data_IF_179454186084
#
_entry.id   IF_179454186084
#
_cell.length_a   1.000
_cell.length_b   1.000
_cell.length_c   1.000
_cell.angle_alpha   90.00
_cell.angle_beta   90.00
_cell.angle_gamma   90.00
#
_symmetry.space_group_name_H-M   'P 1'
#
loop_
_entity.id
_entity.type
_entity.pdbx_description
1 polymer ?
#
# COMPACT_ATOMS: atom_id res chain seq x y z
N UNK A 1 -10.40 -3.93 8.09
CA UNK A 1 -9.20 -3.62 6.57
C UNK A 1 -8.83 -5.02 6.70
N UNK A 2 -9.20 -5.78 5.83
CA UNK A 2 -8.24 -6.98 5.59
C UNK A 2 -6.98 -6.46 4.82
N UNK A 3 -5.91 -7.65 5.29
CA UNK A 3 -4.54 -6.74 4.50
C UNK A 3 -4.80 -7.58 3.39
N UNK A 4 -5.56 -7.84 2.78
CA UNK A 4 -6.09 -8.52 1.18
C UNK A 4 -6.61 -7.29 0.75
N UNK A 5 -7.38 -6.30 1.53
CA UNK A 5 -8.21 -5.50 1.00
C UNK A 5 -7.06 -4.43 0.97
N UNK A 6 -6.11 -3.77 1.87
CA UNK A 6 -5.15 -3.17 1.67
C UNK A 6 -3.85 -3.18 0.65
N UNK A 7 -3.85 -4.86 0.31
CA UNK A 7 -3.14 -5.51 -1.09
C UNK A 7 -3.50 -4.60 -2.32
N UNK A 8 -4.93 -4.99 -2.28
CA UNK A 8 -5.90 -4.87 -3.72
C UNK A 8 -5.70 -2.99 -3.53
N UNK A 9 -5.54 -2.24 -2.56
CA UNK A 9 -5.77 -0.86 -2.68
C UNK A 9 -4.29 -0.57 -3.17
N UNK A 10 -2.93 -0.99 -3.00
CA UNK A 10 -1.53 -0.81 -3.18
C UNK A 10 -1.73 -1.09 -4.31
N UNK A 11 -2.12 -2.27 -5.24
CA UNK A 11 -2.34 -2.49 -6.97
C UNK A 11 -2.91 -1.61 -6.98
N UNK A 12 -4.25 -1.09 -7.19
CA UNK A 12 -4.74 -0.30 -8.09
C UNK A 12 -3.74 1.00 -8.45
N UNK A 13 -3.75 1.90 -6.85
CA UNK A 13 -2.66 2.91 -6.64
C UNK A 13 -1.67 2.72 -7.80
N UNK A 14 -0.96 1.94 -7.70
CA UNK A 14 0.38 0.94 -8.04
C UNK A 14 0.44 1.32 -9.87
N UNK A 15 -1.22 0.57 -10.16
CA UNK A 15 -1.19 0.97 -11.64
C UNK A 15 -1.84 2.31 -12.06
N UNK A 16 -2.38 3.40 -11.10
CA UNK A 16 -2.70 4.73 -11.48
C UNK A 16 -1.30 5.62 -11.64
N UNK A 17 0.05 4.72 -10.79
CA UNK A 17 0.61 6.09 -10.56
C UNK A 17 1.83 5.59 -11.51
N UNK A 18 1.91 4.32 -12.77
CA UNK A 18 2.52 3.55 -13.09
C UNK A 18 2.33 4.38 -14.40
N UNK A 19 0.78 4.47 -14.74
CA UNK A 19 0.49 5.26 -16.28
C UNK A 19 1.45 6.95 -16.39
N UNK A 20 2.21 7.28 -17.18
CA UNK A 20 2.78 8.19 -17.76
C UNK A 20 1.65 9.24 -18.01
N UNK A 21 0.47 8.71 -18.26
CA UNK A 21 -0.59 9.94 -18.85
C UNK A 21 -1.06 10.88 -17.06
N UNK A 22 -1.02 9.95 -15.81
CA UNK A 22 -0.94 10.83 -14.84
C UNK A 22 0.21 11.26 -13.78
N UNK A 23 1.43 11.53 -14.56
CA UNK A 23 2.62 11.55 -14.04
C UNK A 23 2.37 13.31 -13.72
N UNK A 24 1.58 14.06 -14.24
CA UNK A 24 1.30 15.62 -14.07
C UNK A 24 -0.07 15.86 -13.67
N UNK A 25 -0.86 14.80 -13.39
CA UNK A 25 -2.32 15.02 -12.94
C UNK A 25 -2.01 15.35 -11.35
N UNK A 26 -3.15 16.66 -10.54
CA UNK A 26 -2.92 17.16 -9.61
C UNK A 26 -2.77 16.15 -8.60
N UNK A 27 -3.50 14.68 -8.52
CA UNK A 27 -3.70 14.05 -7.16
C UNK A 27 -2.24 12.88 -7.14
N UNK A 28 -1.80 13.34 -7.93
CA UNK A 28 -0.44 12.27 -8.30
C UNK A 28 0.76 12.26 -6.97
N UNK A 29 0.90 13.41 -6.14
CA UNK A 29 1.25 13.29 -4.76
C UNK A 29 0.33 12.83 -3.91
N UNK A 30 -0.71 12.90 -3.95
CA UNK A 30 -1.93 11.99 -2.85
C UNK A 30 -2.07 11.11 -3.14
N UNK A 31 -1.95 10.61 -3.93
CA UNK A 31 -1.95 8.69 -4.82
C UNK A 31 -0.72 8.31 -3.99
N UNK A 32 0.43 8.98 -4.59
CA UNK A 32 1.78 8.20 -4.37
C UNK A 32 1.75 8.20 -2.65
N UNK A 33 1.53 9.58 -1.63
CA UNK A 33 1.61 9.34 -0.26
C UNK A 33 0.94 8.36 0.20
N UNK A 34 -1.05 7.73 -0.72
CA UNK A 34 -2.14 7.20 0.14
C UNK A 34 -1.56 5.25 -0.35
N UNK A 35 -0.47 5.45 -1.65
CA UNK A 35 0.48 3.94 -1.17
C UNK A 35 1.04 3.91 -0.68
N UNK A 36 2.10 4.81 -0.13
CA UNK A 36 3.24 4.83 0.64
C UNK A 36 2.12 4.22 2.18
N UNK A 37 1.54 5.22 2.20
CA UNK A 37 1.18 4.72 3.52
C UNK A 37 0.34 2.93 3.90
N UNK A 38 -0.65 2.94 2.61
CA UNK A 38 -1.05 1.44 3.04
C UNK A 38 -0.08 0.17 2.62
N UNK A 39 0.94 0.55 1.74
CA UNK A 39 2.48 0.07 2.04
C UNK A 39 2.97 -0.21 3.69
N UNK A 40 2.98 0.45 4.18
CA UNK A 40 3.65 0.72 5.40
C UNK A 40 2.56 0.28 6.03
N UNK A 41 1.41 0.00 6.08
CA UNK A 41 0.13 -0.75 7.22
C UNK A 41 0.35 -2.37 6.61
N UNK A 42 0.71 -2.39 5.60
CA UNK A 42 0.89 -3.98 5.01
C UNK A 42 1.82 -4.58 5.69
N UNK A 43 3.08 -4.00 5.65
CA UNK A 43 4.59 -3.91 6.42
C UNK A 43 4.66 -4.38 8.21
N UNK A 44 3.51 -3.40 8.76
CA UNK A 44 3.41 -3.22 9.91
C UNK A 44 2.21 -4.84 10.35
N UNK A 45 1.69 -5.02 9.45
CA UNK A 45 0.64 -6.24 9.99
C UNK A 45 1.30 -7.53 9.83
N UNK A 46 2.01 -7.58 8.70
CA UNK A 46 2.89 -8.59 8.09
C UNK A 46 4.13 -9.02 9.50
N UNK A 47 5.11 -7.79 9.86
CA UNK A 47 5.90 -7.88 11.14
C UNK A 47 5.09 -8.27 12.30
N UNK A 48 4.15 -7.85 12.82
CA UNK A 48 2.79 -8.30 14.12
C UNK A 48 2.70 -10.09 13.54
N UNK A 49 2.18 -10.36 12.50
CA UNK A 49 2.12 -12.08 12.30
C UNK A 49 3.17 -12.62 12.31
N UNK A 50 4.74 -12.58 11.77
CA UNK A 50 5.96 -12.99 12.18
C UNK A 50 6.05 -13.03 13.49
N UNK A 51 6.19 -11.97 14.16
CA UNK A 51 6.40 -12.21 15.41
C UNK A 51 5.74 -12.93 16.56
N UNK A 52 4.02 -13.05 16.12
CA UNK A 52 2.99 -13.78 16.68
C UNK A 52 3.65 -15.42 16.96
N UNK A 53 4.45 -15.35 15.66
CA UNK A 53 4.87 -17.28 15.13
C UNK A 53 6.08 -17.49 15.95
N UNK A 54 6.77 -16.85 16.22
CA UNK A 54 8.06 -16.60 16.85
C UNK A 54 8.01 -16.93 18.26
N UNK A 55 7.06 -16.61 18.97
CA UNK A 55 6.76 -16.32 20.51
C UNK A 55 5.82 -17.59 20.66
N UNK A 56 5.54 -18.73 20.14
CA UNK A 56 5.25 -19.94 20.19
C UNK A 56 6.06 -21.37 19.85
#
# INVERSE_FOLDING_TARGET
MDINDLKKIVEDLNQWLLNPANKNHADYRLKEHDRNYYVSKIIEIEELQLNTEEDE
#
